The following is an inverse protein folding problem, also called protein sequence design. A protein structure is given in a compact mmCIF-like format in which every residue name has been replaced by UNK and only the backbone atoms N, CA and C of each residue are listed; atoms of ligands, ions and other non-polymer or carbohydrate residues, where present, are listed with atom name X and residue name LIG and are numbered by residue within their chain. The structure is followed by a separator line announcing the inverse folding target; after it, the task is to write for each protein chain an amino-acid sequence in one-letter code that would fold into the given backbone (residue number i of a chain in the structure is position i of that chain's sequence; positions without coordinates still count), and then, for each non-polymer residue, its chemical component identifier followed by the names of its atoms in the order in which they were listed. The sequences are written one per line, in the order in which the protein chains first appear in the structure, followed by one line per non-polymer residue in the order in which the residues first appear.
data_IF_341905119236
#
_entry.id   IF_341905119236
#
_cell.length_a   1.000
_cell.length_b   1.000
_cell.length_c   1.000
_cell.angle_alpha   90.00
_cell.angle_beta   90.00
_cell.angle_gamma   90.00
#
_symmetry.space_group_name_H-M   'P 1'
#
loop_
_entity.id
_entity.type
_entity.pdbx_description
1 polymer ?
#
# COMPACT_ATOMS: atom_id res chain seq x y z
N UNK A 1 9.12 20.78 -2.28
CA UNK A 1 9.32 20.10 -3.19
C UNK A 1 10.12 18.23 -2.84
N UNK A 2 9.18 17.43 -3.20
CA UNK A 2 9.47 15.81 -2.91
C UNK A 2 9.75 15.37 -4.37
N UNK A 3 11.00 14.96 -4.82
CA UNK A 3 11.19 14.45 -6.16
C UNK A 3 10.78 13.24 -6.62
N UNK A 4 10.31 13.38 -7.78
CA UNK A 4 9.87 12.23 -8.35
C UNK A 4 11.24 11.60 -8.50
N UNK A 5 11.32 10.30 -8.21
CA UNK A 5 11.97 9.32 -8.49
C UNK A 5 11.59 7.92 -8.46
N UNK A 6 10.91 7.91 -9.27
CA UNK A 6 10.53 6.50 -9.88
C UNK A 6 11.60 5.86 -9.84
N UNK A 7 11.35 4.63 -10.22
CA UNK A 7 12.48 3.62 -10.37
C UNK A 7 13.08 2.75 -9.50
N UNK A 8 13.13 1.84 -8.87
CA UNK A 8 13.90 0.59 -8.70
C UNK A 8 14.76 0.50 -8.20
N UNK A 9 16.18 1.36 -8.09
CA UNK A 9 16.84 1.83 -7.60
C UNK A 9 17.22 2.90 -6.51
N UNK A 10 16.25 2.50 -5.97
CA UNK A 10 16.39 4.50 -4.88
C UNK A 10 16.62 3.50 -3.69
N UNK A 11 17.58 3.17 -2.88
CA UNK A 11 17.89 2.74 -1.65
C UNK A 11 17.14 3.26 -0.60
N UNK A 12 16.80 4.35 -0.47
CA UNK A 12 15.59 5.23 0.45
C UNK A 12 14.30 4.35 0.51
N UNK A 13 13.58 3.89 -0.42
CA UNK A 13 12.69 3.44 -0.89
C UNK A 13 12.79 1.94 0.01
N UNK A 14 14.13 0.98 -0.04
CA UNK A 14 14.25 -0.07 1.00
C UNK A 14 14.15 0.17 2.46
N UNK A 15 15.30 1.19 2.86
CA UNK A 15 15.09 1.59 3.80
C UNK A 15 14.02 2.21 4.22
N UNK A 16 13.33 3.19 3.73
CA UNK A 16 11.68 3.31 4.78
C UNK A 16 10.99 1.73 4.87
N UNK A 17 10.99 0.81 3.84
CA UNK A 17 10.27 -0.64 3.39
C UNK A 17 10.37 -1.28 4.96
N UNK A 18 11.72 -1.30 5.64
CA UNK A 18 12.46 -1.92 6.98
C UNK A 18 12.33 -0.80 7.78
N UNK A 19 11.78 0.36 7.73
CA UNK A 19 11.56 1.30 8.33
C UNK A 19 12.34 2.18 9.76
N UNK A 20 13.23 2.06 8.57
CA UNK A 20 14.61 3.35 8.63
C UNK A 20 14.57 4.61 7.88
N UNK A 21 14.72 5.55 8.52
CA UNK A 21 14.88 7.02 8.03
C UNK A 21 16.33 6.65 6.82
N UNK A 22 16.35 7.19 5.68
CA UNK A 22 17.49 7.18 4.17
C UNK A 22 18.56 7.69 4.89
N UNK A 23 18.30 8.65 5.59
CA UNK A 23 19.66 10.01 5.65
C UNK A 23 20.06 9.14 7.12
N UNK A 24 19.37 9.12 7.73
CA UNK A 24 19.75 9.14 9.69
C UNK A 24 19.79 7.33 9.79
N UNK A 25 19.51 6.73 9.05
CA UNK A 25 18.89 5.05 9.30
C UNK A 25 18.50 5.09 10.90
N UNK A 26 18.25 6.17 11.35
CA UNK A 26 16.88 6.04 12.32
C UNK A 26 15.71 5.25 11.95
N UNK A 27 14.68 4.67 13.24
CA UNK A 27 13.43 3.93 12.94
C UNK A 27 12.90 5.30 12.71
N UNK A 28 11.58 4.95 11.27
CA UNK A 28 10.96 6.37 10.88
C UNK A 28 9.78 6.99 12.46
N UNK A 29 10.04 8.09 12.53
CA UNK A 29 8.84 8.17 13.01
C UNK A 29 7.77 7.70 12.57
N UNK A 30 6.68 7.53 13.63
CA UNK A 30 5.36 7.08 13.20
C UNK A 30 4.77 8.17 12.61
N UNK A 31 4.14 7.33 11.16
CA UNK A 31 3.43 8.20 10.34
C UNK A 31 2.75 7.13 9.92
N UNK A 32 1.02 8.10 9.45
CA UNK A 32 -0.59 7.16 8.98
C UNK A 32 0.33 6.74 8.07
N UNK A 33 0.28 5.36 7.78
CA UNK A 33 0.71 5.07 6.17
C UNK A 33 -0.53 4.62 5.60
N UNK A 34 -1.55 4.27 5.89
CA UNK A 34 -3.03 4.24 5.83
C UNK A 34 -3.57 5.57 5.18
N UNK A 35 -3.33 6.51 6.09
CA UNK A 35 -3.52 7.66 5.76
C UNK A 35 -3.24 8.05 4.47
N UNK A 36 -1.76 7.77 4.30
CA UNK A 36 -0.97 7.89 3.25
C UNK A 36 -1.92 7.73 2.01
N UNK A 37 -1.75 6.27 2.24
CA UNK A 37 -2.91 5.08 1.03
C UNK A 37 -4.03 5.50 0.58
N UNK A 38 -4.84 6.07 1.54
CA UNK A 38 -6.01 6.19 1.24
C UNK A 38 -5.88 7.52 0.26
N UNK A 39 -4.89 8.56 0.35
CA UNK A 39 -4.72 9.63 -0.35
C UNK A 39 -4.26 9.81 -1.18
N UNK A 40 -3.01 8.37 -1.89
CA UNK A 40 -2.71 8.07 -3.05
C UNK A 40 -3.56 8.65 -4.36
N UNK A 41 -3.50 9.61 -4.91
CA UNK A 41 -3.78 10.62 -5.77
C UNK A 41 -5.45 10.29 -5.92
N UNK A 42 -6.14 10.83 -5.32
CA UNK A 42 -7.67 11.07 -5.39
C UNK A 42 -8.21 12.05 -6.58
N UNK A 43 -7.87 11.57 -7.67
CA UNK A 43 -7.77 12.60 -8.85
C UNK A 43 -9.53 11.96 -9.17
N UNK A 44 -10.21 12.42 -8.72
CA UNK A 44 -11.55 13.02 -9.39
C UNK A 44 -12.96 11.92 -8.91
N UNK A 45 -12.53 10.43 -8.23
CA UNK A 45 -13.49 9.94 -7.19
C UNK A 45 -14.05 10.67 -6.05
N UNK A 46 -15.68 10.73 -6.39
CA UNK A 46 -16.59 11.52 -5.97
C UNK A 46 -16.53 11.60 -4.03
N UNK A 47 -16.05 9.61 -3.66
CA UNK A 47 -15.85 9.46 -2.26
C UNK A 47 -14.47 9.09 -1.95
N UNK A 48 -14.15 9.82 -0.83
CA UNK A 48 -13.01 9.59 -0.06
C UNK A 48 -12.78 8.23 0.12
N UNK A 49 -11.84 7.69 0.30
CA UNK A 49 -11.68 6.10 0.85
C UNK A 49 -11.39 6.08 2.37
N UNK A 50 -12.16 5.86 3.14
CA UNK A 50 -12.12 5.95 4.51
C UNK A 50 -10.74 4.80 4.68
N UNK A 51 -9.97 5.15 6.18
CA UNK A 51 -8.94 4.88 6.37
C UNK A 51 -9.25 2.90 6.91
N UNK A 52 -10.35 2.99 7.62
CA UNK A 52 -10.92 1.84 8.17
C UNK A 52 -11.30 0.87 6.80
N UNK A 53 -11.88 1.21 5.82
CA UNK A 53 -12.39 0.73 4.64
C UNK A 53 -10.84 0.17 4.30
N UNK A 54 -10.12 0.90 3.91
CA UNK A 54 -8.86 0.50 3.65
C UNK A 54 -7.97 -0.93 4.56
N UNK A 55 -7.84 -0.48 5.44
CA UNK A 55 -7.51 -1.96 6.49
C UNK A 55 -9.01 -2.74 6.23
N UNK A 56 -9.35 -3.22 6.22
CA UNK A 56 -10.62 -3.90 6.10
C UNK A 56 -10.65 -4.48 4.88
N UNK A 57 -10.00 -3.96 3.55
CA UNK A 57 -10.15 -4.76 2.24
C UNK A 57 -9.38 -5.34 2.01
N UNK A 58 -7.76 -4.42 2.73
CA UNK A 58 -6.51 -5.49 2.76
C UNK A 58 -6.60 -6.45 3.92
N UNK A 59 -7.21 -6.63 5.40
CA UNK A 59 -7.30 -7.30 6.40
C UNK A 59 -8.37 -8.98 5.22
N UNK A 60 -9.46 -8.75 4.87
CA UNK A 60 -10.30 -9.24 4.21
C UNK A 60 -10.11 -10.17 3.01
N UNK A 61 -9.45 -8.65 2.15
CA UNK A 61 -9.52 -9.37 0.78
C UNK A 61 -10.56 -9.30 -0.24
N UNK A 62 -11.65 -8.77 0.69
CA UNK A 62 -12.89 -8.25 0.20
C UNK A 62 -12.72 -6.72 -0.39
N UNK A 63 -13.68 -6.53 -1.99
CA UNK A 63 -13.40 -5.63 -2.22
C UNK A 63 -14.70 -5.14 -2.73
N UNK A 64 -15.71 -4.35 -1.81
CA UNK A 64 -16.18 -3.04 -2.24
C UNK A 64 -16.39 -3.01 -3.76
N UNK A 65 -17.67 -2.66 -4.63
CA UNK A 65 -17.82 -2.46 -5.86
C UNK A 65 -17.31 -1.10 -6.21
N UNK A 66 -17.81 -0.24 -4.76
CA UNK A 66 -17.50 1.48 -4.78
C UNK A 66 -16.16 1.35 -4.50
N UNK A 67 -15.25 0.73 -4.10
CA UNK A 67 -13.53 1.08 -4.29
C UNK A 67 -13.15 0.40 -5.07
N UNK A 68 -13.29 -0.42 -5.97
CA UNK A 68 -12.39 -1.16 -6.95
C UNK A 68 -11.14 -0.32 -8.10
N UNK A 69 -12.08 0.93 -8.60
CA UNK A 69 -11.59 2.12 -8.86
C UNK A 69 -10.31 2.73 -8.22
N UNK A 70 -10.63 2.77 -6.63
CA UNK A 70 -9.77 3.08 -5.54
C UNK A 70 -8.41 2.64 -5.83
N UNK A 71 -8.56 0.85 -5.35
CA UNK A 71 -7.51 0.00 -5.13
C UNK A 71 -7.07 -0.39 -6.14
N UNK A 72 -7.20 -0.61 -6.95
CA UNK A 72 -6.93 -0.55 -8.67
C UNK A 72 -5.43 0.54 -9.08
N UNK A 73 -6.10 1.84 -8.85
CA UNK A 73 -5.42 2.90 -8.75
C UNK A 73 -3.99 3.15 -7.64
N UNK A 74 -4.37 2.64 -6.35
CA UNK A 74 -3.50 2.59 -5.52
C UNK A 74 -2.61 2.02 -5.61
N UNK A 75 -2.90 0.33 -6.11
CA UNK A 75 -1.66 -0.50 -6.67
C UNK A 75 -1.05 -0.62 -7.96
N UNK A 76 -1.41 0.35 -8.82
CA UNK A 76 -0.64 0.68 -9.86
C UNK A 76 0.06 1.81 -9.64
N UNK A 77 -0.47 3.09 -8.96
CA UNK A 77 0.56 4.60 -8.67
C UNK A 77 1.15 4.82 -7.55
N UNK A 78 0.73 4.17 -6.14
CA UNK A 78 1.22 4.08 -5.20
C UNK A 78 2.90 3.81 -5.11
N UNK A 79 3.67 4.71 -4.80
CA UNK A 79 5.22 3.49 -4.47
C UNK A 79 5.21 2.75 -3.74
N UNK A 80 5.99 1.43 -3.95
CA UNK A 80 6.21 0.30 -3.42
C UNK A 80 5.96 0.34 -1.91
N UNK A 81 7.09 1.32 -1.09
CA UNK A 81 7.11 1.71 0.06
C UNK A 81 5.58 2.20 0.53
N UNK A 82 4.80 3.12 0.37
CA UNK A 82 3.81 3.14 0.81
C UNK A 82 2.64 2.00 0.87
N UNK A 83 2.90 1.34 -0.12
CA UNK A 83 1.90 -0.18 -0.02
C UNK A 83 2.13 -0.98 1.16
N UNK A 84 3.92 -1.17 1.10
CA UNK A 84 4.46 -1.68 2.24
C UNK A 84 3.86 -1.61 3.65
N UNK A 85 4.26 -0.26 3.84
CA UNK A 85 4.06 0.52 5.14
C UNK A 85 2.53 0.19 5.58
N UNK A 86 1.70 0.45 4.97
CA UNK A 86 0.17 0.88 5.02
C UNK A 86 -0.23 -0.44 4.99
N UNK A 87 0.04 -1.86 4.76
CA UNK A 87 -0.07 -3.51 4.77
C UNK A 87 0.48 -3.94 6.15
N UNK A 88 1.87 -3.28 6.11
CA UNK A 88 2.30 -3.73 7.90
C UNK A 88 1.21 -2.86 8.88
N UNK A 89 0.88 -1.63 8.97
CA UNK A 89 0.32 -1.28 9.40
C UNK A 89 -1.37 -1.98 9.88
N UNK A 90 -2.07 -2.26 8.72
CA UNK A 90 -3.07 -3.37 8.11
C UNK A 90 -2.91 -4.41 9.37
N UNK A 91 -1.83 -5.24 9.25
CA UNK A 91 -1.23 -6.31 9.93
C UNK A 91 -1.36 -6.57 11.18
N UNK A 92 -1.23 -5.00 11.51
CA UNK A 92 -0.72 -4.56 13.16
C UNK A 92 -2.63 -4.13 13.85
N UNK A 93 -3.27 -3.40 13.14
CA UNK A 93 -4.55 -3.35 13.04
C UNK A 93 -5.48 -4.37 13.41
N UNK A 94 -5.49 -5.28 12.09
CA UNK A 94 -5.96 -6.54 12.44
C UNK A 94 -5.47 -7.25 13.20
N UNK A 95 -4.61 -7.39 13.77
CA UNK A 95 -3.55 -8.51 14.28
C UNK A 95 -3.91 -9.63 13.30
N UNK A 96 -2.94 -9.68 12.38
CA UNK A 96 -3.20 -10.65 10.79
C UNK A 96 -1.65 -10.31 10.77
N UNK A 97 -1.35 -11.98 10.61
CA UNK A 97 0.35 -12.12 9.88
C UNK A 97 0.44 -11.36 8.43
N UNK A 98 1.82 -10.45 8.34
CA UNK A 98 1.51 -9.94 7.00
C UNK A 98 1.83 -10.53 5.93
N UNK A 99 2.25 -11.82 5.78
CA UNK A 99 1.79 -12.64 4.83
C UNK A 99 0.53 -13.52 4.46
N UNK A 100 -0.26 -12.91 5.72
CA UNK A 100 -1.80 -13.29 4.97
C UNK A 100 -2.55 -12.04 4.20
N UNK A 101 -2.22 -10.75 4.97
CA UNK A 101 -2.62 -9.73 4.26
C UNK A 101 -1.64 -9.09 2.97
N UNK A 102 -0.59 -9.53 2.59
CA UNK A 102 0.06 -9.85 1.10
C UNK A 102 -0.50 -10.79 0.50
N UNK A 103 -0.85 -12.11 0.64
CA UNK A 103 -1.84 -12.86 -0.30
C UNK A 103 -3.21 -11.98 -0.69
N UNK A 104 -3.96 -11.75 0.57
CA UNK A 104 -5.09 -10.18 0.03
C UNK A 104 -4.48 -9.55 -1.00
N UNK A 105 -3.40 -8.36 -0.89
CA UNK A 105 -2.60 -7.52 -1.98
C UNK A 105 -2.87 -8.05 -2.89
N UNK A 106 -2.39 -9.73 -3.26
CA UNK A 106 -1.94 -10.04 -4.64
C UNK A 106 -3.30 -10.26 -5.07
N UNK A 107 -3.92 -11.59 -4.52
CA UNK A 107 -5.94 -11.67 -4.86
C UNK A 107 -6.34 -10.59 -5.26
N UNK A 108 -6.34 -9.14 -4.74
CA UNK A 108 -7.10 -7.81 -4.87
C UNK A 108 -5.79 -6.99 -6.21
N UNK A 109 -4.89 -7.33 -6.21
CA UNK A 109 -4.10 -6.70 -7.85
C UNK A 109 -5.51 -7.36 -9.06
N UNK A 110 -4.98 -8.75 -8.66
CA UNK A 110 -5.43 -9.96 -9.95
C UNK A 110 -6.90 -9.53 -9.79
N UNK A 111 -7.70 -9.29 -8.27
CA UNK A 111 -9.35 -8.97 -9.31
C UNK A 111 -9.84 -7.86 -9.68
N UNK A 112 -8.84 -6.50 -9.74
CA UNK A 112 -9.04 -5.62 -10.16
C UNK A 112 -8.40 -4.78 -11.39
N UNK A 113 -7.45 -6.16 -12.17
CA UNK A 113 -6.98 -6.24 -13.61
C UNK A 113 -5.57 -5.05 -13.24
N UNK A 114 -4.78 -5.01 -12.06
CA UNK A 114 -3.94 -3.72 -11.71
C UNK A 114 -2.97 -3.99 -12.63
N UNK A 115 -1.95 -3.17 -13.71
CA UNK A 115 -1.16 -3.18 -14.54
C UNK A 115 0.27 -3.64 -13.87
N UNK A 116 0.56 -3.45 -12.84
CA UNK A 116 1.62 -4.19 -11.89
C UNK A 116 1.41 -5.23 -11.15
N UNK A 117 0.11 -6.24 -11.35
CA UNK A 117 -0.24 -7.44 -10.52
C UNK A 117 0.89 -8.02 -10.47
N UNK A 118 1.81 -8.60 -11.36
CA UNK A 118 3.46 -8.75 -11.56
C UNK A 118 4.17 -8.59 -10.08
N UNK A 119 4.45 -7.09 -9.57
CA UNK A 119 4.84 -7.07 -8.71
C UNK A 119 3.99 -7.17 -7.29
N UNK A 120 3.40 -7.90 -7.32
CA UNK A 120 2.44 -8.13 -5.49
C UNK A 120 2.30 -9.46 -5.51
N UNK A 121 3.20 -10.27 -6.67
CA UNK A 121 3.07 -12.01 -6.46
C UNK A 121 3.48 -11.89 -4.99
N UNK A 122 3.19 -13.17 -4.41
CA UNK A 122 4.01 -14.04 -3.26
C UNK A 122 5.06 -14.73 -4.20
N UNK A 123 6.12 -14.84 -3.67
CA UNK A 123 7.49 -15.50 -3.95
C UNK A 123 6.79 -16.83 -3.83
N UNK A 124 6.54 -18.07 -5.28
CA UNK A 124 5.93 -19.45 -4.87
C UNK A 124 7.45 -20.29 -4.42
#
# INVERSE_FOLDING_TARGET
MIGKESGYGDTSAVCWAIGLDPVTLQPLRPRNWIHMAARTRSVSYRTKMPEEALVTIFASGELPSAFIAHVNHLLDEAPAQILVMAAEQAALQASRPMAAIWTNISNLAKATGSLRSGAWETPR
#
